data_IF_511330637274
#
_entry.id   IF_511330637274
#
_cell.length_a   1.000
_cell.length_b   1.000
_cell.length_c   1.000
_cell.angle_alpha   90.00
_cell.angle_beta   90.00
_cell.angle_gamma   90.00
#
_symmetry.space_group_name_H-M   'P 1'
#
loop_
_entity.id
_entity.type
_entity.pdbx_description
1 polymer ?
#
# COMPACT_ATOMS: atom_id res chain seq x y z
N UNK A 1 -5.39 -9.37 -5.82
CA UNK A 1 -5.29 -7.97 -6.33
C UNK A 1 -6.58 -7.32 -5.43
N UNK A 2 -6.68 -5.97 -5.13
CA UNK A 2 -7.58 -4.92 -4.45
C UNK A 2 -8.32 -5.01 -5.46
N UNK A 3 -9.57 -4.25 -5.02
CA UNK A 3 -10.52 -3.74 -5.68
C UNK A 3 -9.63 -2.39 -6.74
N UNK A 4 -10.47 -2.09 -8.15
CA UNK A 4 -9.79 -1.02 -8.74
C UNK A 4 -10.18 0.55 -8.62
N UNK A 5 -10.17 0.51 -6.90
CA UNK A 5 -10.21 1.98 -6.40
C UNK A 5 -8.85 1.97 -5.55
N UNK A 6 -7.71 1.96 -6.26
CA UNK A 6 -6.53 2.40 -5.51
C UNK A 6 -5.43 2.67 -6.54
N UNK A 7 -4.90 3.72 -5.92
CA UNK A 7 -3.09 4.36 -6.56
C UNK A 7 -2.18 3.86 -5.75
N UNK A 8 -1.44 3.96 -6.12
CA UNK A 8 0.17 3.50 -5.72
C UNK A 8 1.09 4.32 -5.93
N UNK A 9 1.77 4.69 -5.13
CA UNK A 9 2.64 5.91 -4.51
C UNK A 9 4.03 5.24 -4.79
N UNK A 10 5.51 5.77 -4.99
CA UNK A 10 6.51 5.59 -4.35
C UNK A 10 7.25 7.16 -3.73
N UNK A 11 7.23 6.43 -2.23
CA UNK A 11 7.08 7.63 -1.54
C UNK A 11 8.63 8.54 -1.30
N UNK A 12 8.96 10.03 -1.44
CA UNK A 12 9.91 10.44 -1.63
C UNK A 12 11.01 10.55 -0.57
N UNK A 13 11.84 10.18 -0.56
CA UNK A 13 12.85 10.11 0.43
C UNK A 13 13.15 9.15 1.45
N UNK A 14 12.52 8.02 1.08
CA UNK A 14 12.45 6.84 2.64
C UNK A 14 13.72 6.12 2.01
N UNK A 15 13.92 5.32 2.85
CA UNK A 15 15.95 4.22 2.70
C UNK A 15 15.03 3.58 3.92
N UNK A 16 14.57 2.40 3.24
CA UNK A 16 14.61 1.58 2.10
C UNK A 16 13.56 2.40 1.14
N UNK A 17 13.85 2.16 0.25
CA UNK A 17 12.18 2.71 -0.75
C UNK A 17 10.96 1.97 -0.09
N UNK A 18 9.92 2.92 -0.43
CA UNK A 18 8.48 2.24 0.50
C UNK A 18 7.53 3.15 -0.44
N UNK A 19 6.81 1.89 -0.71
CA UNK A 19 5.51 2.62 -1.33
C UNK A 19 4.07 3.31 -0.32
N UNK A 20 3.54 3.64 -0.82
CA UNK A 20 2.50 3.95 -0.34
C UNK A 20 0.35 3.99 -0.94
N UNK A 21 0.22 3.26 -0.23
CA UNK A 21 -1.30 2.75 -0.70
C UNK A 21 -2.31 3.47 -0.38
N UNK A 22 -3.51 4.24 -1.65
CA UNK A 22 -4.34 5.43 -1.15
C UNK A 22 -5.32 4.37 -1.75
N UNK A 23 -7.02 4.52 -0.90
CA UNK A 23 -8.05 4.81 -2.08
C UNK A 23 -8.18 5.97 -2.50
N UNK A 24 -8.70 5.76 -4.17
CA UNK A 24 -9.47 6.62 -5.07
C UNK A 24 -9.93 6.41 -6.18
N UNK A 25 -11.37 6.87 -6.46
CA UNK A 25 -12.06 6.22 -7.46
C UNK A 25 -11.51 6.43 -8.97
N UNK A 26 -10.37 7.36 -9.13
CA UNK A 26 -9.52 6.70 -10.54
C UNK A 26 -8.35 5.92 -10.33
N UNK A 27 -8.65 5.02 -9.66
CA UNK A 27 -7.59 4.21 -9.30
C UNK A 27 -7.48 2.93 -10.10
N UNK A 28 -6.56 1.70 -9.80
CA UNK A 28 -6.72 0.31 -10.52
C UNK A 28 -6.08 -0.26 -9.76
N UNK A 29 -6.87 -1.37 -9.99
CA UNK A 29 -6.29 -3.04 -9.04
C UNK A 29 -4.62 -3.01 -8.88
N UNK A 30 -4.42 -3.16 -7.30
CA UNK A 30 -2.74 -3.55 -7.17
C UNK A 30 -3.07 -4.20 -6.47
N UNK A 31 -1.73 -5.24 -7.14
CA UNK A 31 -1.46 -6.45 -6.31
C UNK A 31 -0.61 -6.76 -5.21
N UNK A 32 -1.56 -7.39 -4.43
CA UNK A 32 -0.88 -7.49 -2.71
C UNK A 32 -1.06 -8.79 -2.08
N UNK A 33 -0.06 -9.23 -1.17
CA UNK A 33 -0.13 -10.49 -0.68
C UNK A 33 -0.58 -10.50 0.37
N UNK A 34 -1.62 -11.85 0.89
CA UNK A 34 -2.26 -11.63 2.14
C UNK A 34 -1.61 -12.63 3.20
N UNK A 35 -1.11 -11.89 4.15
CA UNK A 35 -0.48 -12.92 5.52
C UNK A 35 -1.73 -12.80 6.34
N UNK A 36 -1.55 -13.88 7.25
CA UNK A 36 -1.94 -14.53 8.13
C UNK A 36 -1.46 -14.30 9.43
N UNK A 37 -2.31 -13.77 10.39
CA UNK A 37 -1.44 -13.25 11.48
C UNK A 37 -2.41 -13.17 12.87
N UNK A 38 -1.27 -13.76 13.72
CA UNK A 38 -2.06 -13.88 15.15
C UNK A 38 -2.60 -12.83 15.87
N UNK A 39 -3.92 -12.89 16.37
CA UNK A 39 -4.49 -11.38 16.41
C UNK A 39 -4.27 -10.73 17.79
N UNK A 40 -3.11 -11.93 18.80
CA UNK A 40 -2.72 -10.92 19.73
C UNK A 40 -1.17 -10.79 19.53
N UNK A 41 -0.80 -10.96 18.34
CA UNK A 41 0.78 -10.32 17.72
C UNK A 41 0.54 -8.74 16.77
N UNK A 42 -1.01 -8.49 16.48
CA UNK A 42 -1.25 -7.11 15.76
C UNK A 42 -0.68 -6.18 16.56
N UNK A 43 -1.01 -6.40 17.69
CA UNK A 43 -0.31 -4.66 18.28
C UNK A 43 1.27 -4.56 18.20
N UNK A 44 2.11 -5.62 18.62
CA UNK A 44 3.55 -5.27 18.55
C UNK A 44 3.72 -4.90 17.14
N UNK A 45 3.15 -5.94 15.87
CA UNK A 45 3.74 -5.30 14.56
C UNK A 45 3.21 -4.25 13.97
N UNK A 46 1.81 -3.93 14.28
CA UNK A 46 1.27 -2.31 14.04
C UNK A 46 2.41 -1.52 14.69
N UNK A 47 2.68 -1.48 16.07
CA UNK A 47 3.84 -0.64 16.66
C UNK A 47 5.22 -0.41 15.79
N UNK A 48 5.58 -1.17 15.06
CA UNK A 48 7.01 -1.21 13.58
C UNK A 48 6.44 -0.17 12.81
N UNK A 49 5.21 0.18 12.41
CA UNK A 49 5.26 0.72 11.50
C UNK A 49 5.38 2.17 11.56
N UNK A 50 6.24 3.05 11.24
CA UNK A 50 6.50 4.39 11.03
C UNK A 50 5.52 5.25 10.41
N UNK A 51 5.02 6.25 10.39
CA UNK A 51 4.58 7.74 9.67
C UNK A 51 5.88 7.62 8.43
N UNK A 52 4.74 7.30 7.13
CA UNK A 52 3.34 8.12 7.01
C UNK A 52 2.32 6.46 6.95
N UNK A 53 2.86 5.47 7.26
CA UNK A 53 2.47 4.57 7.01
C UNK A 53 1.30 4.05 7.70
N UNK A 54 -0.35 3.62 8.07
CA UNK A 54 -0.66 2.61 8.55
C UNK A 54 -1.20 1.47 8.11
N UNK A 55 -1.96 0.86 9.29
CA UNK A 55 -2.92 0.02 9.17
C UNK A 55 -4.17 0.31 8.24
N UNK A 56 -4.86 0.05 7.53
CA UNK A 56 -6.02 0.35 7.24
C UNK A 56 -6.95 -0.78 6.92
N UNK A 57 -8.55 -0.54 5.88
CA UNK A 57 -9.22 -1.53 5.70
C UNK A 57 -8.82 -1.82 4.04
N UNK A 58 -8.81 -2.55 3.19
CA UNK A 58 -8.69 -2.43 1.70
C UNK A 58 -9.60 -3.74 1.72
N UNK A 59 -10.33 -3.30 0.31
CA UNK A 59 -11.14 -4.15 -0.71
C UNK A 59 -10.46 -4.72 -1.21
N UNK A 60 -10.72 -6.10 -1.44
CA UNK A 60 -10.18 -7.35 -2.20
C UNK A 60 -10.97 -6.92 -3.73
N UNK A 61 -10.17 -7.52 -4.53
CA UNK A 61 -11.28 -7.93 -6.45
C UNK A 61 -12.29 -8.57 -5.79
N UNK A 62 -12.31 -9.55 -4.93
CA UNK A 62 -13.14 -10.44 -4.62
C UNK A 62 -14.63 -9.94 -3.38
N UNK A 63 -14.07 -8.56 -3.35
CA UNK A 63 -15.38 -7.66 -2.24
C UNK A 63 -15.03 -8.20 -0.55
N UNK A 64 -13.83 -8.79 -0.54
CA UNK A 64 -13.40 -9.17 1.15
C UNK A 64 -12.86 -7.82 1.45
N UNK A 65 -13.14 -7.67 2.48
CA UNK A 65 -12.82 -6.57 3.25
C UNK A 65 -11.60 -6.55 4.23
N UNK A 66 -10.17 -6.53 4.19
CA UNK A 66 -9.22 -6.98 5.12
C UNK A 66 -8.23 -6.26 5.43
N UNK A 67 -7.22 -5.98 6.43
CA UNK A 67 -6.35 -5.38 7.04
C UNK A 67 -5.40 -5.59 5.95
N UNK A 68 -4.82 -4.07 5.77
CA UNK A 68 -3.54 -3.44 4.77
C UNK A 68 -2.71 -2.17 5.42
N UNK A 69 -1.43 -2.06 4.28
CA UNK A 69 -0.86 -1.20 4.40
C UNK A 69 -1.62 0.18 3.91
N UNK A 70 -1.89 1.49 4.50
CA UNK A 70 -1.95 2.43 3.74
C UNK A 70 -1.11 3.81 4.00
N UNK A 71 -1.06 4.64 3.34
CA UNK A 71 -0.60 5.85 3.71
C UNK A 71 -1.15 7.00 3.88
N UNK A 72 -0.88 7.69 4.54
CA UNK A 72 -1.49 8.88 4.88
C UNK A 72 -1.28 10.33 3.74
N UNK A 73 -2.20 11.05 3.52
CA UNK A 73 -2.48 11.68 2.31
C UNK A 73 -1.78 12.96 2.37
N UNK A 74 -1.02 13.23 3.56
CA UNK A 74 -0.32 14.39 3.25
C UNK A 74 1.45 14.15 3.11
N UNK A 75 1.67 13.18 2.90
CA UNK A 75 3.27 11.89 2.41
C UNK A 75 2.65 11.72 0.49
N UNK A 76 1.99 12.01 0.18
CA UNK A 76 1.70 11.85 -1.50
C UNK A 76 2.19 13.17 -1.58
N UNK A 77 2.02 14.42 -1.33
CA UNK A 77 2.93 15.65 -1.68
C UNK A 77 4.17 15.18 -2.34
N UNK A 78 4.54 15.26 -3.46
CA UNK A 78 5.64 14.93 -4.62
C UNK A 78 5.99 13.45 -4.69
N UNK A 79 5.37 12.89 -4.19
CA UNK A 79 5.07 11.23 -4.35
C UNK A 79 5.06 10.72 -5.75
N UNK A 80 5.68 9.97 -6.47
CA UNK A 80 5.71 9.54 -7.86
C UNK A 80 4.01 8.34 -7.79
N UNK A 81 3.34 8.84 -8.57
CA UNK A 81 2.60 7.64 -9.18
C UNK A 81 2.86 6.77 -9.59
N UNK A 82 3.36 5.33 -9.29
CA UNK A 82 3.42 4.01 -10.13
C UNK A 82 2.12 3.29 -9.85
N UNK A 83 0.49 3.99 -9.82
CA UNK A 83 -0.39 2.97 -10.55
C UNK A 83 -0.87 1.94 -11.44
N UNK A 84 0.46 2.41 -12.86
CA UNK A 84 0.33 1.69 -13.82
C UNK A 84 1.04 0.36 -14.02
N UNK A 85 2.49 0.27 -12.93
CA UNK A 85 2.73 -0.88 -12.58
C UNK A 85 2.04 -1.79 -12.38
N UNK A 86 1.28 -1.61 -12.14
CA UNK A 86 0.04 -2.17 -11.37
C UNK A 86 0.79 -3.39 -9.32
N UNK A 87 1.87 -2.85 -8.95
CA UNK A 87 2.54 -3.04 -8.20
C UNK A 87 3.96 -2.70 -7.33
N UNK A 88 4.30 -2.76 -6.48
CA UNK A 88 5.45 -2.96 -6.02
C UNK A 88 7.01 -2.91 -6.93
N UNK A 89 6.70 -4.69 -7.04
CA UNK A 89 7.71 -5.49 -7.49
C UNK A 89 7.96 -5.16 -9.34
N UNK A 90 7.30 -4.85 -9.67
CA UNK A 90 7.26 -4.40 -10.73
C UNK A 90 7.85 -3.01 -11.44
N UNK A 91 7.67 -2.33 -10.32
CA UNK A 91 8.07 -0.80 -10.69
C UNK A 91 9.32 -0.83 -10.24
N UNK A 92 9.83 -2.01 -9.03
CA UNK A 92 11.39 -1.89 -9.02
C UNK A 92 12.42 -2.45 -9.46
N UNK A 93 11.52 -3.53 -10.62
CA UNK A 93 12.03 -3.92 -11.40
C UNK A 93 11.78 -3.24 -12.88
N UNK A 94 11.11 -2.34 -12.87
CA UNK A 94 11.56 -1.06 -13.87
C UNK A 94 12.77 0.23 -14.09
N UNK A 95 13.27 0.46 -12.04
CA UNK A 95 14.57 0.82 -12.21
C UNK A 95 15.43 0.20 -12.23
N UNK A 96 15.82 -1.01 -12.66
CA UNK A 96 16.91 -1.96 -12.41
C UNK A 96 17.56 -1.56 -13.71
#
# INVERSE_FOLDING_TARGET
>A
LTASQYRLHALPGTVPPKPGLVKDDSGRSIIVELWDMPMARFGEFVAEIPAPLGIGNLTLADGRSVKGFICEPWALAGATDITEFGGWRAYMASRA
#
